data_IF_158867520588
#
_entry.id   IF_158867520588
#
_cell.length_a   1.000
_cell.length_b   1.000
_cell.length_c   1.000
_cell.angle_alpha   90.00
_cell.angle_beta   90.00
_cell.angle_gamma   90.00
#
_symmetry.space_group_name_H-M   'P 1'
#
loop_
_entity.id
_entity.type
_entity.pdbx_description
1 polymer ?
#
# COMPACT_ATOMS: atom_id res chain seq x y z
N UNK A 1 6.27 -3.30 -5.03
CA UNK A 1 6.68 -2.98 -6.36
C UNK A 1 5.55 -4.60 -6.78
N UNK A 2 4.09 -4.56 -6.16
CA UNK A 2 3.31 -5.68 -6.63
C UNK A 2 2.26 -5.20 -7.52
N UNK A 3 1.85 -6.31 -9.04
CA UNK A 3 0.84 -6.14 -9.47
C UNK A 3 -0.52 -5.34 -9.22
N UNK A 4 -1.26 -4.63 -9.98
CA UNK A 4 -0.87 -4.76 -11.13
C UNK A 4 0.06 -3.17 -11.33
N UNK A 5 0.42 -2.58 -10.46
CA UNK A 5 1.31 -1.34 -10.86
C UNK A 5 2.91 -1.80 -11.14
N UNK A 6 3.02 -2.82 -10.19
CA UNK A 6 4.20 -3.66 -10.10
C UNK A 6 4.83 -4.63 -10.83
N UNK A 7 5.97 -4.82 -10.47
CA UNK A 7 6.50 -6.27 -11.63
C UNK A 7 6.27 -7.70 -10.78
N UNK A 8 6.05 -7.81 -9.71
CA UNK A 8 5.96 -8.93 -8.80
C UNK A 8 4.27 -9.39 -8.89
N UNK A 9 3.92 -10.41 -8.43
CA UNK A 9 3.00 -11.14 -8.58
C UNK A 9 2.63 -11.40 -6.74
N UNK A 10 1.57 -11.53 -6.57
CA UNK A 10 1.07 -12.39 -4.61
C UNK A 10 1.65 -13.35 -4.32
N UNK A 11 2.22 -14.14 -5.65
CA UNK A 11 2.59 -15.54 -5.46
C UNK A 11 3.93 -15.17 -4.88
N UNK A 12 4.98 -14.19 -5.75
CA UNK A 12 6.63 -14.12 -5.49
C UNK A 12 6.55 -13.87 -4.11
N UNK A 13 5.30 -12.37 -3.18
CA UNK A 13 5.30 -12.29 -2.31
C UNK A 13 5.20 -13.17 -1.28
N UNK A 14 4.76 -14.49 -1.49
CA UNK A 14 4.20 -15.61 -0.42
C UNK A 14 5.46 -15.80 -0.17
N UNK A 15 6.50 -16.61 -1.47
CA UNK A 15 7.75 -16.94 -1.23
C UNK A 15 8.91 -16.45 -0.61
N UNK A 16 8.87 -15.08 -0.15
CA UNK A 16 9.88 -14.29 0.35
C UNK A 16 9.17 -14.08 1.88
N UNK A 17 7.94 -14.47 2.54
CA UNK A 17 7.14 -14.29 3.79
C UNK A 17 5.91 -14.00 3.55
N UNK A 18 5.19 -13.76 2.94
CA UNK A 18 3.92 -13.60 2.23
C UNK A 18 3.59 -11.95 3.27
N UNK A 19 1.86 -12.18 3.63
CA UNK A 19 1.41 -10.99 3.94
C UNK A 19 2.00 -11.25 5.32
N UNK A 20 2.15 -12.05 6.39
CA UNK A 20 2.61 -12.29 7.83
C UNK A 20 4.19 -11.03 8.01
N UNK A 21 4.60 -11.45 6.82
CA UNK A 21 6.47 -11.17 6.81
C UNK A 21 6.02 -9.44 7.06
N UNK A 22 5.21 -8.65 6.04
CA UNK A 22 4.71 -7.75 6.07
C UNK A 22 4.29 -7.14 6.80
N UNK A 23 3.34 -7.60 7.44
CA UNK A 23 2.50 -7.05 9.12
C UNK A 23 3.29 -7.60 10.16
N UNK A 24 4.07 -8.17 10.36
CA UNK A 24 5.23 -8.21 11.16
C UNK A 24 6.10 -6.66 10.85
N UNK A 25 7.01 -6.24 9.46
CA UNK A 25 7.56 -5.07 9.76
C UNK A 25 6.52 -3.70 9.76
N UNK A 26 5.22 -3.81 9.54
CA UNK A 26 4.22 -2.54 9.62
C UNK A 26 4.20 -2.26 11.85
N UNK A 27 4.05 -3.73 11.76
CA UNK A 27 4.07 -4.31 13.62
C UNK A 27 5.33 -3.49 14.27
N UNK A 28 6.51 -3.69 13.37
CA UNK A 28 7.77 -3.18 14.16
C UNK A 28 7.59 -1.78 13.98
N UNK A 29 7.20 -0.95 13.06
CA UNK A 29 7.32 0.71 13.06
C UNK A 29 6.17 1.03 13.69
N UNK A 30 5.52 0.35 14.40
CA UNK A 30 4.30 0.84 15.37
C UNK A 30 2.90 1.54 14.19
N UNK A 31 3.07 0.89 12.99
CA UNK A 31 2.00 1.07 12.11
C UNK A 31 0.90 0.18 12.03
N UNK A 32 0.38 -1.14 12.97
CA UNK A 32 -0.28 -1.65 13.50
C UNK A 32 -0.63 -1.86 14.68
N UNK A 33 -1.90 -1.62 15.11
CA UNK A 33 -2.56 -2.01 16.35
C UNK A 33 -2.44 -3.81 16.78
N UNK A 34 -1.16 -4.06 17.49
CA UNK A 34 -0.54 -5.60 18.10
C UNK A 34 -1.74 -6.03 19.04
N UNK A 35 -1.71 -5.23 19.49
CA UNK A 35 -3.31 -5.69 21.09
C UNK A 35 -4.27 -6.32 20.51
N UNK A 36 -4.72 -5.95 19.02
CA UNK A 36 -6.20 -6.31 18.46
C UNK A 36 -6.46 -7.67 18.76
N UNK A 37 -7.50 -8.43 18.87
CA UNK A 37 -7.50 -10.21 18.95
C UNK A 37 -8.07 -10.29 17.77
N UNK A 38 -7.43 -11.80 17.51
CA UNK A 38 -7.89 -12.07 15.90
C UNK A 38 -8.88 -13.23 15.94
N UNK A 39 -9.00 -14.13 14.85
CA UNK A 39 -10.01 -15.23 15.12
C UNK A 39 -9.15 -16.32 15.44
N UNK A 40 -7.80 -16.04 15.84
CA UNK A 40 -7.03 -17.42 16.58
C UNK A 40 -6.92 -17.35 17.50
N UNK A 41 -7.70 -16.54 18.52
CA UNK A 41 -8.09 -15.84 19.95
C UNK A 41 -6.65 -15.65 20.45
N UNK A 42 -5.53 -15.24 19.86
CA UNK A 42 -4.40 -14.20 19.95
C UNK A 42 -4.55 -13.25 19.47
N UNK A 43 -3.70 -11.99 20.03
CA UNK A 43 -3.75 -10.56 19.60
C UNK A 43 -2.54 -10.61 17.71
N UNK A 44 -2.40 -9.74 17.59
CA UNK A 44 -1.73 -9.71 16.07
C UNK A 44 -0.29 -9.73 16.11
N UNK A 45 -0.13 -9.09 17.50
CA UNK A 45 1.49 -9.30 18.28
C UNK A 45 2.14 -10.70 18.48
N UNK A 46 0.98 -11.34 19.10
CA UNK A 46 0.96 -13.08 19.16
C UNK A 46 1.52 -13.32 18.23
N UNK A 47 0.47 -14.08 17.07
CA UNK A 47 0.75 -14.36 16.04
C UNK A 47 1.94 -14.20 15.17
N UNK A 48 2.32 -12.94 15.03
CA UNK A 48 3.65 -12.64 14.34
C UNK A 48 4.69 -12.50 15.45
N UNK A 49 4.98 -13.13 16.61
CA UNK A 49 5.91 -13.26 17.19
C UNK A 49 7.37 -14.10 16.76
N UNK A 50 6.92 -15.29 16.25
CA UNK A 50 7.99 -15.60 15.80
C UNK A 50 8.26 -15.33 13.91
N UNK A 51 7.05 -14.62 13.56
CA UNK A 51 7.28 -14.66 12.18
C UNK A 51 8.57 -13.53 11.88
N UNK A 52 9.63 -13.76 11.03
CA UNK A 52 10.57 -13.01 10.55
C UNK A 52 9.84 -11.67 9.58
N UNK A 53 10.17 -10.51 9.53
CA UNK A 53 10.39 -8.77 9.41
C UNK A 53 10.78 -9.31 7.28
N UNK A 54 9.31 -8.66 6.45
CA UNK A 54 9.74 -8.76 5.20
C UNK A 54 11.29 -7.92 5.35
N UNK A 55 11.77 -6.80 5.76
CA UNK A 55 12.63 -6.13 5.58
C UNK A 55 14.21 -6.94 5.81
N UNK A 56 13.78 -7.79 6.80
CA UNK A 56 15.00 -8.29 6.79
C UNK A 56 15.47 -9.67 5.74
N UNK A 57 14.38 -9.67 4.94
CA UNK A 57 14.60 -10.92 3.71
C UNK A 57 15.43 -10.59 2.63
N UNK A 58 16.00 -11.56 2.14
CA UNK A 58 16.13 -10.86 0.47
C UNK A 58 15.58 -10.81 -0.55
N UNK A 59 14.93 -9.85 -0.55
CA UNK A 59 14.06 -9.80 -1.50
C UNK A 59 13.95 -8.22 -1.47
N UNK A 60 13.04 -7.83 -3.12
CA UNK A 60 12.78 -6.57 -3.87
C UNK A 60 11.18 -6.16 -3.99
N UNK A 61 10.85 -6.74 -3.19
CA UNK A 61 9.04 -6.74 -3.64
C UNK A 61 8.45 -5.35 -2.63
N UNK A 62 8.90 -5.58 -1.40
CA UNK A 62 8.56 -4.52 -0.79
C UNK A 62 9.63 -3.66 0.10
N UNK A 63 9.47 -2.74 -0.22
CA UNK A 63 10.82 -1.33 0.12
C UNK A 63 10.80 -1.09 1.55
N UNK A 64 11.97 -0.61 1.94
CA UNK A 64 11.94 -0.32 3.29
C UNK A 64 11.51 1.38 3.49
N UNK A 65 10.90 1.59 4.31
CA UNK A 65 9.86 3.25 4.56
C UNK A 65 11.10 4.07 4.26
N UNK A 66 12.13 3.86 4.66
CA UNK A 66 13.06 4.99 4.23
C UNK A 66 13.62 5.24 3.00
N UNK A 67 13.23 4.35 1.83
CA UNK A 67 13.24 4.78 0.49
C UNK A 67 12.12 3.96 0.13
N UNK A 68 11.03 3.89 -0.37
CA UNK A 68 9.58 3.92 -0.51
C UNK A 68 9.87 3.90 -1.99
N UNK A 69 8.88 3.27 -2.96
CA UNK A 69 8.61 3.57 -4.10
C UNK A 69 7.96 4.92 -4.79
N UNK A 70 7.52 5.06 -3.45
CA UNK A 70 6.45 6.68 -3.82
C UNK A 70 6.30 7.23 -2.54
N UNK A 71 6.49 8.18 -1.73
CA UNK A 71 6.17 9.10 -0.86
C UNK A 71 4.89 8.90 -0.03
N UNK A 72 3.54 9.11 -1.23
CA UNK A 72 2.47 9.19 -0.84
C UNK A 72 1.85 7.90 -1.11
N UNK A 73 0.32 8.08 -0.57
CA UNK A 73 -0.52 7.10 -1.09
C UNK A 73 -1.14 6.63 -2.58
N UNK A 74 -1.39 5.49 -3.15
CA UNK A 74 -2.05 5.65 -4.50
C UNK A 74 -3.80 7.05 -4.72
N UNK A 75 -4.16 6.70 -3.12
CA UNK A 75 -5.06 7.67 -2.87
C UNK A 75 -5.47 8.94 -3.03
N UNK A 76 -5.81 10.03 -3.25
CA UNK A 76 -5.83 11.31 -3.33
C UNK A 76 -6.94 11.60 -3.25
N UNK A 77 -7.48 12.10 -1.93
CA UNK A 77 -9.15 13.34 -1.47
C UNK A 77 -8.20 14.82 -2.61
N UNK A 78 -8.89 15.28 -3.46
CA UNK A 78 -8.79 16.59 -3.97
C UNK A 78 -9.86 17.41 -3.66
N UNK A 79 -9.48 18.98 -3.55
CA UNK A 79 -10.59 19.67 -3.88
C UNK A 79 -10.36 20.94 -4.61
N UNK A 80 -11.20 21.44 -5.53
CA UNK A 80 -10.88 22.75 -6.10
C UNK A 80 -12.35 22.92 -7.05
N UNK A 81 -12.41 23.79 -7.93
CA UNK A 81 -13.95 24.63 -8.26
C UNK A 81 -14.43 23.78 -9.09
N UNK A 82 -13.58 22.40 -9.82
CA UNK A 82 -14.60 21.37 -10.37
C UNK A 82 -15.37 20.66 -9.35
N UNK A 83 -14.11 20.47 -8.10
CA UNK A 83 -14.76 19.36 -7.08
C UNK A 83 -14.91 19.91 -5.62
N UNK A 84 -15.74 21.14 -5.60
CA UNK A 84 -15.87 21.56 -4.25
C UNK A 84 -16.31 21.18 -2.93
N UNK A 85 -16.85 20.00 -2.89
CA UNK A 85 -17.04 19.05 -2.00
C UNK A 85 -16.42 17.92 -2.15
N UNK A 86 -15.17 17.89 -2.98
CA UNK A 86 -14.14 17.01 -3.08
C UNK A 86 -14.05 15.98 -4.01
N UNK A 87 -13.10 15.12 -4.38
CA UNK A 87 -13.29 14.17 -5.26
C UNK A 87 -12.35 12.80 -4.90
N UNK A 88 -12.03 11.91 -5.02
CA UNK A 88 -11.24 10.79 -4.79
C UNK A 88 -10.52 10.61 -6.40
N UNK A 89 -8.71 10.49 -6.35
CA UNK A 89 -8.11 10.20 -7.88
C UNK A 89 -7.14 9.17 -7.19
N UNK A 90 -6.91 7.98 -8.12
CA UNK A 90 -6.44 6.87 -7.47
C UNK A 90 -5.03 7.30 -8.84
N UNK A 91 -3.78 7.72 -8.03
CA UNK A 91 -3.05 7.97 -8.32
C UNK A 91 -1.60 6.82 -8.87
N UNK A 92 -1.52 5.65 -10.00
CA UNK A 92 -0.89 4.45 -10.02
C UNK A 92 0.38 5.12 -10.74
N UNK A 93 0.87 6.26 -10.98
CA UNK A 93 1.96 6.78 -11.36
C UNK A 93 2.54 6.61 -12.81
N UNK A 94 1.22 6.09 -13.45
CA UNK A 94 1.00 5.99 -14.97
C UNK A 94 0.35 7.39 -15.86
N UNK A 95 -0.32 8.25 -14.74
CA UNK A 95 -1.10 8.62 -15.76
C UNK A 95 -0.79 10.01 -15.51
N UNK A 96 0.41 10.17 -14.93
CA UNK A 96 0.97 11.91 -15.18
C UNK A 96 0.67 12.31 -13.53
N UNK A 97 1.04 13.72 -13.77
CA UNK A 97 0.69 14.98 -12.75
C UNK A 97 -0.27 16.39 -13.53
N UNK A 98 -0.11 15.75 -15.01
CA UNK A 98 -0.31 17.44 -15.97
C UNK A 98 -1.24 16.36 -16.88
N UNK A 99 -2.79 17.09 -17.11
CA UNK A 99 -3.39 17.08 -17.91
C UNK A 99 -3.50 18.33 -19.05
N UNK A 100 -4.11 18.29 -19.96
CA UNK A 100 -4.67 19.38 -20.94
C UNK A 100 -5.20 18.51 -21.97
N UNK A 101 -6.48 19.19 -22.10
CA UNK A 101 -7.17 18.68 -22.89
C UNK A 101 -8.44 19.49 -23.24
N UNK A 102 -9.06 18.89 -24.51
CA UNK A 102 -10.30 20.08 -25.09
C UNK A 102 -11.80 19.49 -24.13
N UNK A 103 -12.25 19.94 -23.51
CA UNK A 103 -13.50 20.07 -22.44
C UNK A 103 -14.77 19.33 -23.76
N UNK A 104 -15.37 18.01 -23.47
CA UNK A 104 -16.82 17.94 -24.19
C UNK A 104 -17.11 17.40 -22.86
N UNK A 105 -18.82 18.26 -23.62
CA UNK A 105 -20.09 18.06 -22.84
C UNK A 105 -21.05 16.76 -23.32
N UNK A 106 -21.42 16.32 -22.20
CA UNK A 106 -22.53 15.40 -22.41
C UNK A 106 -23.65 15.47 -21.51
N UNK A 107 -24.82 15.53 -22.36
CA UNK A 107 -25.74 15.85 -22.16
C UNK A 107 -26.81 14.23 -21.82
N UNK A 108 -26.75 13.62 -20.79
CA UNK A 108 -27.11 12.30 -20.66
C UNK A 108 -26.30 10.80 -20.84
#
# INVERSE_FOLDING_TARGET
DLKPSGKYLMEDLNKVGGVPAVMKYLLDLGLLHGDCLTVTGKTIAENLEHVTSIIDRQQNIIHDIKNPIKETGHIRIMYGNLAEKGSVAKITGKEGAYFKGTAIVFDG
#
